data_IF_695329938203
#
_entry.id   IF_695329938203
#
_cell.length_a   1.000
_cell.length_b   1.000
_cell.length_c   1.000
_cell.angle_alpha   90.00
_cell.angle_beta   90.00
_cell.angle_gamma   90.00
#
_symmetry.space_group_name_H-M   'P 1'
#
loop_
_entity.id
_entity.type
_entity.pdbx_description
1 polymer ?
#
# COMPACT_ATOMS: atom_id res chain seq x y z
N UNK A 1 3.90 -81.38 -23.18
CA UNK A 1 5.30 -80.03 -23.39
C UNK A 1 5.14 -78.91 -23.66
N UNK A 2 3.63 -78.81 -24.46
CA UNK A 2 3.17 -77.55 -25.21
C UNK A 2 2.32 -76.37 -23.69
N UNK A 3 1.92 -76.71 -22.92
CA UNK A 3 1.53 -76.00 -21.83
C UNK A 3 2.33 -75.26 -20.81
N UNK A 4 3.44 -75.91 -20.53
CA UNK A 4 4.38 -75.76 -19.46
C UNK A 4 5.47 -74.33 -20.51
N UNK A 5 5.98 -74.64 -21.55
CA UNK A 5 6.28 -73.78 -22.51
C UNK A 5 5.44 -72.54 -22.46
N UNK A 6 4.44 -72.29 -22.16
CA UNK A 6 3.78 -71.07 -22.25
C UNK A 6 3.60 -70.49 -21.00
N UNK A 7 3.38 -71.68 -19.93
CA UNK A 7 4.10 -70.41 -18.45
C UNK A 7 5.75 -70.00 -18.29
N UNK A 8 5.75 -70.41 -18.37
CA UNK A 8 7.68 -69.99 -18.82
C UNK A 8 7.95 -69.17 -19.51
N UNK A 9 7.28 -68.93 -20.72
CA UNK A 9 7.73 -67.71 -21.52
C UNK A 9 6.61 -66.56 -20.72
N UNK A 10 5.99 -66.76 -20.40
CA UNK A 10 4.99 -65.65 -19.28
C UNK A 10 5.47 -65.04 -18.11
N UNK A 11 6.15 -66.54 -17.15
CA UNK A 11 6.83 -65.91 -15.93
C UNK A 11 8.19 -64.77 -16.69
N UNK A 12 9.25 -65.12 -17.58
CA UNK A 12 10.24 -64.79 -18.59
C UNK A 12 9.64 -63.17 -18.55
N UNK A 13 8.27 -63.18 -19.24
CA UNK A 13 8.07 -62.29 -19.69
C UNK A 13 7.73 -61.05 -18.38
N UNK A 14 7.08 -61.79 -17.67
CA UNK A 14 6.56 -61.01 -16.05
C UNK A 14 8.04 -60.35 -15.47
N UNK A 15 9.37 -60.96 -15.42
CA UNK A 15 10.28 -60.81 -14.72
C UNK A 15 10.89 -59.32 -15.42
N UNK A 16 10.96 -59.39 -16.85
CA UNK A 16 11.30 -58.40 -18.19
C UNK A 16 10.50 -57.00 -17.30
N UNK A 17 9.39 -57.09 -17.30
CA UNK A 17 8.28 -55.93 -16.99
C UNK A 17 8.59 -55.51 -15.64
N UNK A 18 8.94 -55.91 -14.71
CA UNK A 18 9.30 -55.81 -13.37
C UNK A 18 11.24 -55.19 -13.23
N UNK A 19 11.71 -55.10 -14.11
CA UNK A 19 13.27 -55.02 -13.92
C UNK A 19 12.98 -53.14 -14.74
N UNK A 20 11.87 -52.73 -14.78
CA UNK A 20 11.67 -51.42 -15.21
C UNK A 20 12.21 -50.01 -14.25
N UNK A 21 12.08 -51.05 -12.94
CA UNK A 21 12.13 -49.83 -11.73
C UNK A 21 13.57 -49.97 -11.34
N UNK A 22 14.26 -50.43 -11.98
CA UNK A 22 16.10 -50.45 -12.05
C UNK A 22 16.80 -49.40 -12.26
N UNK A 23 16.10 -48.87 -13.23
CA UNK A 23 16.70 -47.60 -13.55
C UNK A 23 17.42 -46.26 -12.42
N UNK A 24 18.44 -46.90 -11.81
CA UNK A 24 18.92 -46.01 -10.79
C UNK A 24 19.03 -44.54 -11.81
N UNK A 25 17.87 -43.52 -11.40
CA UNK A 25 17.87 -41.80 -11.62
C UNK A 25 19.31 -41.65 -11.57
N UNK A 26 20.64 -41.47 -12.48
CA UNK A 26 21.07 -40.64 -12.11
C UNK A 26 20.89 -39.46 -11.67
N UNK A 27 21.36 -39.43 -10.31
CA UNK A 27 20.93 -37.89 -9.72
C UNK A 27 21.94 -36.90 -10.14
N UNK A 28 20.64 -36.06 -11.72
CA UNK A 28 21.40 -34.86 -12.04
C UNK A 28 22.30 -33.90 -10.77
N UNK A 29 21.88 -34.03 -9.56
CA UNK A 29 22.42 -32.59 -8.82
C UNK A 29 22.82 -34.01 -8.02
N UNK A 30 24.00 -32.86 -7.69
CA UNK A 30 24.73 -33.49 -6.20
C UNK A 30 24.42 -34.00 -4.89
N UNK A 31 23.19 -33.12 -4.71
CA UNK A 31 22.26 -33.20 -3.18
C UNK A 31 20.64 -33.52 -3.31
N UNK A 32 20.26 -34.26 -2.53
CA UNK A 32 18.87 -34.56 -2.85
C UNK A 32 18.00 -33.57 -2.97
N UNK A 33 17.28 -32.92 -3.42
CA UNK A 33 15.87 -31.91 -3.27
C UNK A 33 15.34 -31.46 -1.71
N UNK A 34 15.18 -32.40 -0.74
CA UNK A 34 14.98 -31.77 0.60
C UNK A 34 16.89 -31.20 1.45
N UNK A 35 17.91 -31.38 1.09
CA UNK A 35 19.03 -30.71 1.13
C UNK A 35 19.49 -29.34 0.49
N UNK A 36 19.02 -29.21 -0.42
CA UNK A 36 19.10 -28.27 -1.39
C UNK A 36 17.92 -27.28 -0.65
N UNK A 37 16.83 -27.50 -0.44
CA UNK A 37 15.79 -27.03 0.20
C UNK A 37 16.04 -25.93 1.42
N UNK A 38 16.56 -27.48 2.39
CA UNK A 38 17.48 -26.62 3.43
C UNK A 38 18.48 -25.66 3.67
N UNK A 39 19.21 -25.64 2.55
CA UNK A 39 20.08 -25.23 1.79
C UNK A 39 19.74 -23.46 1.66
N UNK A 40 19.03 -23.42 0.91
CA UNK A 40 18.29 -22.24 0.52
C UNK A 40 17.41 -21.29 1.45
N UNK A 41 16.91 -22.05 2.79
CA UNK A 41 16.13 -21.47 4.03
C UNK A 41 17.59 -20.99 4.36
N UNK A 42 18.92 -21.57 4.93
CA UNK A 42 20.04 -20.78 5.69
C UNK A 42 20.46 -20.17 4.87
N UNK A 43 21.03 -19.82 3.97
CA UNK A 43 21.24 -19.12 3.05
C UNK A 43 20.34 -17.78 3.05
N UNK A 44 19.07 -17.93 2.63
CA UNK A 44 17.66 -16.33 2.50
C UNK A 44 18.10 -16.15 4.22
N UNK A 45 17.82 -16.79 5.31
CA UNK A 45 18.30 -16.23 6.89
C UNK A 45 19.28 -15.37 6.91
N UNK A 46 20.28 -15.92 6.18
CA UNK A 46 22.25 -15.00 6.62
C UNK A 46 21.74 -14.04 6.08
N UNK A 47 21.36 -14.04 5.14
CA UNK A 47 20.93 -13.18 3.89
C UNK A 47 20.12 -11.59 4.18
N UNK A 48 18.80 -12.34 5.06
CA UNK A 48 18.23 -11.14 5.72
C UNK A 48 18.56 -10.53 7.13
N UNK A 49 19.46 -11.19 7.94
CA UNK A 49 20.35 -11.47 8.48
C UNK A 49 21.74 -9.91 9.07
N UNK A 50 22.05 -10.22 7.67
CA UNK A 50 23.47 -9.77 7.23
C UNK A 50 23.31 -8.47 7.08
N UNK A 51 22.33 -7.83 7.35
CA UNK A 51 22.11 -6.21 6.43
C UNK A 51 22.00 -5.49 8.21
N UNK A 52 23.29 -4.86 8.37
CA UNK A 52 23.25 -3.67 9.53
C UNK A 52 21.94 -2.71 9.83
N UNK A 53 21.57 -2.25 9.19
CA UNK A 53 20.72 -1.28 9.62
C UNK A 53 19.32 -1.92 8.78
N UNK A 54 18.80 -2.97 8.10
CA UNK A 54 18.05 -3.77 7.30
C UNK A 54 17.66 -3.58 6.65
N UNK A 55 16.62 -3.61 6.05
CA UNK A 55 15.62 -3.24 4.56
C UNK A 55 14.38 -2.81 4.73
N UNK A 56 14.80 -1.93 3.41
CA UNK A 56 13.17 -1.54 2.80
C UNK A 56 12.45 -1.67 1.91
N UNK A 57 11.29 -2.51 2.18
CA UNK A 57 10.46 -3.04 1.13
C UNK A 57 9.09 -2.37 1.09
N UNK A 58 9.29 -2.11 -0.11
CA UNK A 58 8.25 -1.04 -0.91
C UNK A 58 7.36 -2.45 -0.91
N UNK A 59 6.47 -1.89 0.15
CA UNK A 59 5.26 -3.15 0.35
C UNK A 59 3.82 -2.46 -0.33
N UNK A 60 3.63 -3.41 -1.44
CA UNK A 60 2.61 -3.17 -2.33
C UNK A 60 1.28 -4.06 -1.99
N UNK A 61 0.36 -3.45 -2.23
CA UNK A 61 -1.05 -3.63 -1.59
C UNK A 61 -2.00 -4.17 -2.90
N UNK A 62 -2.96 -5.04 -2.48
CA UNK A 62 -4.38 -5.31 -3.54
C UNK A 62 -3.52 -5.86 -4.79
N UNK A 63 -4.86 -6.89 -5.02
CA UNK A 63 -4.65 -7.71 -6.32
C UNK A 63 -4.67 -6.57 -7.19
N UNK A 64 -2.84 -7.27 -7.97
CA UNK A 64 -2.57 -6.48 -8.77
C UNK A 64 -2.51 -4.93 -8.87
N UNK A 65 -1.86 -4.67 -7.52
CA UNK A 65 -1.03 -3.42 -6.71
C UNK A 65 -2.45 -2.66 -6.74
N UNK A 66 -3.43 -2.75 -7.05
CA UNK A 66 -4.49 -1.44 -6.60
C UNK A 66 -4.79 -1.07 -5.53
N UNK A 67 -4.26 -1.28 -4.35
CA UNK A 67 -4.35 -0.35 -3.22
C UNK A 67 -3.15 0.69 -3.09
N UNK A 68 -2.36 0.32 -4.18
CA UNK A 68 -0.46 1.14 -3.58
C UNK A 68 -0.02 0.55 -2.99
N UNK A 69 0.73 1.10 -1.98
CA UNK A 69 2.25 0.53 -1.67
C UNK A 69 2.13 2.06 -0.09
N UNK A 70 3.20 0.92 1.01
CA UNK A 70 4.00 1.43 2.07
C UNK A 70 5.15 0.90 2.09
N UNK A 71 5.89 2.03 3.00
CA UNK A 71 7.34 1.44 2.92
C UNK A 71 7.24 0.75 3.93
N UNK A 72 7.88 -0.40 4.55
CA UNK A 72 8.30 -1.17 5.67
C UNK A 72 9.97 -1.34 5.74
N UNK A 73 10.43 -0.57 6.69
CA UNK A 73 11.74 -1.01 6.95
C UNK A 73 11.84 -1.98 8.06
N UNK A 74 12.87 -2.98 7.99
CA UNK A 74 12.89 -4.10 8.63
C UNK A 74 14.13 -4.52 9.02
N UNK A 75 14.39 -5.38 10.26
CA UNK A 75 15.29 -5.62 10.58
C UNK A 75 15.43 -6.77 11.26
N UNK A 76 16.03 -8.53 11.19
CA UNK A 76 15.70 -9.25 11.29
C UNK A 76 17.17 -9.80 11.88
N UNK A 77 16.76 -10.20 13.15
CA UNK A 77 17.56 -11.23 13.96
C UNK A 77 17.90 -12.41 14.16
N UNK A 78 17.32 -13.43 13.51
CA UNK A 78 17.26 -14.73 12.90
C UNK A 78 16.31 -15.10 13.66
N UNK A 79 14.79 -14.15 14.41
CA UNK A 79 13.93 -14.97 15.53
C UNK A 79 13.00 -14.13 15.19
N UNK A 80 13.21 -12.79 15.64
CA UNK A 80 12.51 -11.93 15.33
C UNK A 80 12.89 -10.70 14.30
N UNK A 81 11.94 -9.79 13.82
CA UNK A 81 12.13 -8.64 12.58
C UNK A 81 11.25 -7.30 13.39
N UNK A 82 12.02 -6.48 13.71
CA UNK A 82 12.32 -5.16 14.06
C UNK A 82 10.98 -4.21 12.67
N UNK A 83 9.96 -3.64 12.78
CA UNK A 83 9.31 -3.06 11.49
C UNK A 83 9.21 -2.21 12.04
N UNK A 84 9.28 -0.63 11.19
CA UNK A 84 8.51 0.50 11.14
C UNK A 84 8.13 0.72 9.45
N UNK A 85 6.85 1.93 9.77
CA UNK A 85 6.52 2.42 8.00
C UNK A 85 6.01 3.55 8.78
N UNK A 86 5.97 4.54 7.76
CA UNK A 86 5.62 5.68 7.87
C UNK A 86 4.11 5.73 7.91
N UNK A 87 3.41 4.55 7.69
CA UNK A 87 1.67 4.67 8.04
C UNK A 87 1.64 4.68 9.78
N UNK A 88 0.93 5.28 10.23
CA UNK A 88 0.46 4.09 12.14
C UNK A 88 -0.38 3.08 11.48
N UNK A 89 -0.40 2.31 12.64
CA UNK A 89 -1.27 1.24 12.99
C UNK A 89 -1.91 0.86 13.91
N UNK A 90 -3.10 0.76 14.06
CA UNK A 90 -3.61 1.18 15.79
C UNK A 90 -3.55 2.03 16.40
N UNK A 91 -2.93 1.86 17.54
CA UNK A 91 -2.56 2.76 18.57
C UNK A 91 -1.12 3.39 18.16
N UNK A 92 -0.55 3.00 17.07
CA UNK A 92 0.88 3.21 16.78
C UNK A 92 1.03 4.08 15.89
N UNK A 93 1.99 5.30 16.60
CA UNK A 93 2.32 6.45 15.15
C UNK A 93 2.99 6.25 14.38
N UNK A 94 3.27 6.80 12.76
CA UNK A 94 4.21 6.59 12.38
C UNK A 94 5.21 6.59 12.61
N UNK A 95 6.20 5.64 12.59
CA UNK A 95 7.65 5.32 12.84
C UNK A 95 7.88 4.50 14.58
N UNK A 96 6.96 4.38 14.87
CA UNK A 96 6.78 3.46 15.77
C UNK A 96 7.50 1.89 15.32
N UNK A 97 8.66 1.35 16.41
CA UNK A 97 9.00 0.40 16.37
C UNK A 97 7.96 -0.68 16.31
N UNK A 98 7.59 -1.75 15.89
CA UNK A 98 7.37 -2.66 16.44
C UNK A 98 7.66 -4.30 16.22
N UNK A 99 8.34 -4.89 16.97
CA UNK A 99 8.89 -6.49 17.49
C UNK A 99 7.73 -7.27 16.68
N UNK A 100 8.55 -8.28 15.75
CA UNK A 100 7.39 -9.68 16.28
C UNK A 100 8.22 -10.72 15.48
N UNK A 101 7.57 -12.13 15.63
CA UNK A 101 8.40 -12.91 15.41
C UNK A 101 7.95 -13.21 13.58
N UNK A 102 9.00 -13.91 13.43
CA UNK A 102 9.08 -14.22 11.55
C UNK A 102 9.73 -15.61 11.54
N UNK A 103 9.53 -16.11 10.28
CA UNK A 103 10.19 -17.58 9.86
C UNK A 103 10.84 -17.50 8.29
N UNK A 104 11.72 -17.73 7.94
CA UNK A 104 11.95 -18.55 6.52
C UNK A 104 11.55 -19.89 6.78
N UNK A 105 10.85 -20.70 5.95
CA UNK A 105 10.72 -22.13 6.00
C UNK A 105 10.43 -22.48 4.50
N UNK A 106 10.58 -23.43 3.91
CA UNK A 106 10.32 -24.81 3.01
C UNK A 106 9.35 -25.11 2.96
N UNK A 107 8.26 -24.69 2.29
CA UNK A 107 6.93 -25.22 1.27
C UNK A 107 7.11 -25.61 0.11
N UNK A 108 6.52 -25.40 -0.95
CA UNK A 108 6.72 -25.40 -2.07
C UNK A 108 7.98 -24.63 -2.72
N UNK A 109 8.71 -24.14 -1.85
CA UNK A 109 9.41 -22.80 -2.28
C UNK A 109 9.86 -22.31 -0.81
N UNK A 110 11.32 -21.74 -0.86
CA UNK A 110 11.61 -20.58 0.08
C UNK A 110 10.19 -19.48 0.50
N UNK A 111 9.82 -19.68 1.93
CA UNK A 111 8.96 -18.34 2.36
C UNK A 111 9.03 -17.86 3.35
N UNK A 112 9.38 -16.49 3.33
CA UNK A 112 9.52 -15.29 4.53
C UNK A 112 8.07 -15.17 4.92
N UNK A 113 7.36 -15.78 6.13
CA UNK A 113 6.10 -15.51 7.23
C UNK A 113 6.13 -14.45 8.08
N UNK A 114 5.43 -13.70 8.75
CA UNK A 114 5.29 -13.22 9.83
C UNK A 114 4.40 -13.84 10.66
N UNK A 115 4.53 -15.00 11.40
CA UNK A 115 3.71 -15.75 12.02
C UNK A 115 3.14 -15.35 13.18
N UNK A 116 3.67 -14.34 13.88
CA UNK A 116 3.17 -13.87 15.20
C UNK A 116 2.51 -11.79 14.71
N UNK A 117 1.30 -11.70 15.41
CA UNK A 117 0.62 -10.15 14.86
C UNK A 117 1.60 -9.11 14.58
N UNK A 118 1.68 -8.50 13.86
CA UNK A 118 2.00 -7.52 13.87
C UNK A 118 1.24 -6.48 13.20
N UNK A 119 0.82 -5.19 13.54
CA UNK A 119 -0.16 -4.60 12.94
C UNK A 119 0.44 -3.85 11.65
N UNK A 120 1.39 -3.56 11.60
CA UNK A 120 2.15 -3.03 10.45
C UNK A 120 1.77 -3.15 8.78
N UNK A 121 1.91 -4.80 9.03
CA UNK A 121 1.81 -6.08 8.08
C UNK A 121 0.20 -6.59 7.75
N UNK A 122 -0.17 -6.95 9.07
CA UNK A 122 -1.33 -7.46 9.39
C UNK A 122 -2.81 -6.52 8.97
N UNK A 123 -2.31 -5.24 9.45
CA UNK A 123 -4.06 -4.34 9.23
C UNK A 123 -4.26 -4.11 7.90
N UNK A 124 -3.91 -4.83 6.66
CA UNK A 124 -4.15 -4.57 5.59
C UNK A 124 -4.51 -5.86 5.46
N UNK A 125 -4.47 -7.14 5.47
CA UNK A 125 -5.15 -8.48 5.28
C UNK A 125 -5.59 -9.22 5.78
N UNK A 126 -6.21 -8.17 7.35
CA UNK A 126 -7.75 -8.82 8.07
C UNK A 126 -8.80 -8.82 7.10
N UNK A 127 -9.61 -9.88 7.95
CA UNK A 127 -10.96 -9.59 7.14
C UNK A 127 -12.01 -8.13 7.73
N UNK A 128 -12.83 -8.09 6.89
CA UNK A 128 -13.65 -6.36 6.63
C UNK A 128 -14.27 -6.21 7.89
N UNK A 129 -13.63 -5.08 8.18
CA UNK A 129 -14.41 -4.29 9.46
C UNK A 129 -13.65 -4.25 10.78
N UNK A 130 -12.37 -5.33 10.74
CA UNK A 130 -11.51 -5.34 11.86
C UNK A 130 -10.20 -4.56 11.38
N UNK A 131 -9.76 -4.37 10.25
CA UNK A 131 -8.53 -3.73 9.78
C UNK A 131 -8.81 -3.16 8.41
N UNK A 132 -8.13 -2.72 7.41
CA UNK A 132 -7.62 -1.99 6.08
C UNK A 132 -8.32 -3.07 4.94
N UNK A 133 -7.71 -3.66 5.26
CA UNK A 133 -8.55 -5.14 4.03
C UNK A 133 -8.42 -4.67 2.70
N UNK A 134 -7.67 -4.34 2.71
CA UNK A 134 -7.06 -3.79 1.56
C UNK A 134 -6.33 -4.44 0.27
N UNK A 135 -6.30 -6.03 0.95
CA UNK A 135 -5.65 -7.45 0.24
C UNK A 135 -4.05 -7.41 0.36
N UNK A 136 -3.42 -6.96 1.35
CA UNK A 136 -2.31 -7.52 2.23
C UNK A 136 -1.64 -8.85 2.05
N UNK A 137 -0.72 -9.07 1.84
CA UNK A 137 0.08 -10.26 1.97
C UNK A 137 1.37 -10.45 3.39
N UNK A 138 1.02 -11.27 4.15
CA UNK A 138 2.32 -11.61 5.31
C UNK A 138 2.63 -12.48 5.27
N UNK A 139 2.59 -13.08 4.07
CA UNK A 139 3.47 -14.60 3.67
C UNK A 139 3.69 -14.09 2.34
N UNK A 140 4.88 -14.31 1.96
CA UNK A 140 6.09 -14.10 1.17
C UNK A 140 6.86 -15.64 0.22
N UNK A 141 6.67 -15.57 -1.14
CA UNK A 141 7.95 -16.41 -1.63
C UNK A 141 9.35 -15.91 -1.84
N UNK A 142 10.49 -16.14 -1.54
CA UNK A 142 11.18 -15.46 -1.90
C UNK A 142 11.65 -15.92 -2.99
N UNK A 143 11.45 -14.94 -4.40
CA UNK A 143 11.95 -15.22 -5.66
C UNK A 143 13.64 -15.14 -5.70
N UNK A 144 14.17 -14.43 -5.49
CA UNK A 144 15.44 -14.51 -5.02
C UNK A 144 16.14 -13.39 -3.65
N UNK A 145 17.34 -14.13 -3.45
CA UNK A 145 17.94 -13.29 -2.57
C UNK A 145 19.22 -12.78 -2.65
N UNK A 146 19.62 -11.61 -2.52
CA UNK A 146 21.03 -11.53 -2.77
C UNK A 146 21.33 -10.28 -1.45
N UNK A 147 22.75 -9.89 -1.12
CA UNK A 147 22.76 -9.12 -0.43
C UNK A 147 22.62 -7.42 -0.76
N UNK A 148 22.62 -7.34 -1.59
CA UNK A 148 21.86 -6.29 -2.80
C UNK A 148 20.55 -5.67 -2.80
N UNK A 149 19.84 -7.11 -3.00
CA UNK A 149 18.23 -7.24 -2.91
C UNK A 149 17.77 -8.81 -2.74
N UNK A 150 16.62 -8.32 -2.10
CA UNK A 150 15.40 -9.49 -2.40
C UNK A 150 14.04 -9.40 -2.98
N UNK A 151 14.17 -10.02 -3.81
CA UNK A 151 13.01 -10.18 -4.22
C UNK A 151 11.53 -10.88 -3.70
N UNK A 152 10.77 -10.27 -3.38
CA UNK A 152 9.39 -11.01 -2.94
C UNK A 152 8.02 -11.36 -3.66
N UNK A 153 7.47 -12.25 -3.54
CA UNK A 153 6.29 -12.35 -4.30
C UNK A 153 5.37 -13.02 -2.99
N UNK A 154 3.89 -11.74 -2.86
CA UNK A 154 2.94 -12.19 -2.29
C UNK A 154 2.22 -13.83 -2.28
N UNK A 155 1.75 -14.73 -1.19
CA UNK A 155 1.36 -15.68 -1.82
C UNK A 155 0.41 -16.05 -1.87
N UNK A 156 -0.38 -14.96 -1.77
CA UNK A 156 -2.37 -14.70 -1.74
C UNK A 156 -1.98 -13.71 -3.16
N UNK A 157 -1.46 -12.51 -3.19
CA UNK A 157 -2.06 -11.84 -4.18
C UNK A 157 -1.00 -11.60 -5.17
N UNK A 158 0.28 -12.08 -5.10
CA UNK A 158 1.04 -12.46 -6.26
C UNK A 158 1.76 -11.28 -6.65
N UNK A 159 1.64 -10.10 -6.17
CA UNK A 159 2.55 -9.14 -6.26
C UNK A 159 3.99 -9.05 -6.28
N UNK A 160 4.51 -8.51 -6.69
CA UNK A 160 6.26 -8.53 -6.83
C UNK A 160 6.78 -7.06 -5.78
N UNK A 161 7.55 -7.98 -5.17
CA UNK A 161 7.92 -6.65 -4.17
C UNK A 161 9.59 -6.61 -4.22
N UNK A 162 9.97 -5.47 -3.84
CA UNK A 162 11.67 -5.62 -3.56
C UNK A 162 11.95 -4.90 -2.61
N UNK A 163 12.76 -5.43 -1.34
CA UNK A 163 13.70 -4.74 -0.46
C UNK A 163 15.09 -4.91 -0.69
N UNK A 164 15.35 -3.55 -0.50
CA UNK A 164 16.98 -3.26 -0.65
C UNK A 164 17.51 -2.69 0.53
N UNK A 165 18.76 -2.88 1.09
CA UNK A 165 19.45 -2.49 2.16
C UNK A 165 19.34 -1.21 2.91
N UNK A 166 18.86 -0.74 3.81
CA UNK A 166 19.23 0.44 4.36
C UNK A 166 20.24 1.09 4.01
N UNK A 167 20.70 1.91 4.35
CA UNK A 167 22.31 2.98 3.97
C UNK A 167 22.33 2.58 5.54
N UNK A 168 23.66 2.43 5.98
CA UNK A 168 23.96 2.04 7.20
C UNK A 168 24.28 3.53 8.49
N UNK A 169 24.26 4.72 7.47
CA UNK A 169 24.14 6.01 8.61
C UNK A 169 22.86 6.47 8.53
N UNK A 170 21.75 6.14 7.83
CA UNK A 170 20.35 6.83 7.92
C UNK A 170 19.87 6.08 8.84
N UNK A 171 19.27 6.92 9.77
CA UNK A 171 18.48 6.46 10.98
C UNK A 171 17.19 6.41 10.25
N UNK A 172 16.13 4.58 10.69
CA UNK A 172 14.66 5.13 10.31
C UNK A 172 13.88 5.65 10.36
N UNK A 173 13.91 6.43 11.69
CA UNK A 173 13.42 7.73 12.03
C UNK A 173 13.41 8.86 11.01
N UNK A 174 14.90 8.84 10.28
CA UNK A 174 14.85 10.14 9.53
C UNK A 174 14.36 9.32 7.84
N UNK A 175 14.24 8.40 7.50
CA UNK A 175 13.74 7.83 6.43
C UNK A 175 12.37 7.64 6.33
N UNK A 176 11.71 7.56 7.22
CA UNK A 176 10.43 7.48 7.79
C UNK A 176 9.78 9.12 7.69
N UNK A 177 10.45 10.06 8.63
CA UNK A 177 10.20 11.22 8.62
C UNK A 177 10.69 12.26 7.27
N UNK A 178 11.01 12.00 6.25
CA UNK A 178 11.08 12.24 5.03
C UNK A 178 9.96 12.30 4.44
N UNK A 179 9.56 10.72 3.81
CA UNK A 179 8.65 9.99 3.22
C UNK A 179 7.67 10.96 3.70
N UNK A 180 7.17 10.94 5.10
CA UNK A 180 5.75 11.80 5.68
C UNK A 180 5.98 13.09 5.43
N UNK A 181 6.81 14.13 5.44
CA UNK A 181 6.91 15.04 5.05
C UNK A 181 6.46 15.29 3.51
N UNK A 182 7.22 14.68 2.91
CA UNK A 182 6.93 14.78 1.39
C UNK A 182 5.27 14.65 1.32
N UNK A 183 4.62 13.81 1.72
CA UNK A 183 3.01 13.21 1.58
C UNK A 183 2.21 14.86 2.40
N UNK A 184 2.92 15.31 3.31
CA UNK A 184 2.17 16.57 3.54
C UNK A 184 2.54 17.62 3.25
N UNK A 185 3.34 17.64 2.36
CA UNK A 185 3.84 18.88 1.36
C UNK A 185 3.04 18.92 0.03
N UNK A 186 3.13 17.77 -0.50
CA UNK A 186 2.54 17.60 -1.41
C UNK A 186 0.79 16.61 -1.04
N UNK A 187 0.19 17.98 -0.59
CA UNK A 187 -0.91 17.81 0.08
C UNK A 187 -2.46 17.59 -1.22
N UNK A 188 -2.12 18.49 -2.71
CA UNK A 188 -2.95 18.00 -3.27
C UNK A 188 -3.73 17.00 -3.84
N UNK A 189 -4.65 16.66 -4.18
CA UNK A 189 -5.40 15.30 -4.93
C UNK A 189 -5.50 15.29 -6.49
N UNK A 190 -5.07 17.02 -6.95
CA UNK A 190 -5.15 16.75 -8.27
C UNK A 190 -3.87 17.07 -8.84
N UNK A 191 -3.05 16.54 -9.78
CA UNK A 191 -1.56 16.66 -10.42
C UNK A 191 -1.85 16.94 -12.07
N UNK A 192 -1.22 17.59 -12.90
CA UNK A 192 -0.72 17.77 -13.84
C UNK A 192 -0.10 17.14 -14.44
N UNK A 193 0.58 16.34 -15.15
CA UNK A 193 1.79 16.01 -16.09
C UNK A 193 1.96 16.87 -17.18
N UNK A 194 3.42 17.70 -16.79
CA UNK A 194 3.33 18.86 -17.85
C UNK A 194 5.27 18.73 -18.30
N UNK A 195 5.14 18.68 -19.65
CA UNK A 195 6.68 18.93 -20.31
C UNK A 195 6.40 20.59 -21.57
N UNK A 196 7.20 20.86 -20.75
CA UNK A 196 7.88 22.34 -21.02
C UNK A 196 6.45 23.26 -21.21
N UNK A 197 5.53 23.09 -20.07
CA UNK A 197 4.32 24.08 -19.88
C UNK A 197 3.42 23.43 -20.69
N UNK A 198 3.37 22.59 -21.32
CA UNK A 198 2.58 21.56 -22.58
C UNK A 198 1.44 20.47 -21.22
N UNK A 199 0.11 20.24 -20.86
CA UNK A 199 -0.18 19.29 -20.82
C UNK A 199 -0.47 17.76 -21.24
N UNK A 200 0.51 16.97 -20.39
CA UNK A 200 0.31 15.65 -21.37
C UNK A 200 -0.67 14.94 -20.73
N UNK A 201 -1.18 14.67 -19.22
CA UNK A 201 -1.60 13.64 -18.75
C UNK A 201 -2.10 14.41 -17.30
N UNK A 202 -3.29 14.24 -16.99
CA UNK A 202 -4.05 14.68 -15.56
C UNK A 202 -4.07 13.14 -14.84
N UNK A 203 -3.46 13.56 -13.33
CA UNK A 203 -3.10 12.63 -12.30
C UNK A 203 -4.38 13.00 -10.79
N UNK A 204 -5.11 12.19 -10.46
CA UNK A 204 -5.99 12.45 -9.64
C UNK A 204 -6.01 11.38 -8.51
N UNK A 205 -5.56 11.78 -7.41
CA UNK A 205 -5.09 11.12 -6.26
C UNK A 205 -6.44 10.04 -5.45
N UNK A 206 -6.33 8.46 -5.64
CA UNK A 206 -7.62 7.73 -5.20
C UNK A 206 -8.24 7.70 -3.79
N UNK A 207 -9.18 7.88 -3.69
CA UNK A 207 -9.38 7.94 -2.12
C UNK A 207 -10.17 6.26 -1.93
N UNK A 208 -9.61 6.11 -0.55
CA UNK A 208 -9.97 4.62 0.14
C UNK A 208 -8.52 3.79 -0.24
N UNK A 209 -7.47 4.33 -0.97
CA UNK A 209 -6.36 3.71 -1.42
C UNK A 209 -4.88 4.36 -0.59
N UNK A 210 -3.90 3.78 -0.33
CA UNK A 210 -2.36 3.75 0.27
C UNK A 210 -2.02 4.72 -0.96
N UNK A 211 -1.78 4.40 -1.84
CA UNK A 211 -1.09 4.98 -2.72
C UNK A 211 -1.46 5.01 -4.58
N UNK A 212 -2.70 5.60 -4.99
CA UNK A 212 -2.92 5.44 -6.24
C UNK A 212 -3.47 6.60 -7.20
N UNK A 213 -3.13 6.56 -8.46
CA UNK A 213 -3.48 7.54 -8.97
C UNK A 213 -4.29 6.99 -10.16
N UNK A 214 -5.76 7.71 -10.28
CA UNK A 214 -6.63 7.91 -11.66
C UNK A 214 -5.47 8.53 -12.70
N UNK A 215 -4.66 8.33 -13.69
CA UNK A 215 -4.14 9.06 -14.67
C UNK A 215 -5.34 9.10 -15.90
N UNK A 216 -5.46 10.08 -16.38
CA UNK A 216 -6.25 10.48 -17.36
C UNK A 216 -5.80 10.98 -18.46
N UNK A 217 -6.02 10.45 -19.73
CA UNK A 217 -5.37 11.39 -20.94
C UNK A 217 -5.92 12.51 -21.16
N UNK A 218 -5.08 13.57 -21.90
CA UNK A 218 -5.25 15.17 -21.46
C UNK A 218 -6.77 15.94 -22.20
N UNK A 219 -7.54 15.09 -23.07
CA UNK A 219 -8.84 14.74 -23.42
C UNK A 219 -9.72 14.66 -22.68
N UNK A 220 -9.05 13.46 -21.33
CA UNK A 220 -10.29 12.90 -20.45
C UNK A 220 -11.15 11.80 -21.04
N UNK A 221 -10.50 10.95 -22.54
CA UNK A 221 -11.09 10.04 -23.32
C UNK A 221 -10.26 8.49 -22.54
N UNK A 222 -9.40 8.53 -22.01
CA UNK A 222 -9.01 7.65 -21.30
C UNK A 222 -8.61 7.60 -19.87
N UNK A 223 -8.95 6.71 -19.10
CA UNK A 223 -8.44 6.35 -17.71
C UNK A 223 -7.23 5.38 -17.44
N UNK A 224 -6.70 5.41 -16.46
CA UNK A 224 -5.50 3.96 -16.37
C UNK A 224 -5.54 4.30 -14.51
N UNK A 225 -5.27 3.34 -13.97
CA UNK A 225 -5.01 3.01 -12.59
C UNK A 225 -3.51 3.10 -12.50
N UNK A 226 -2.55 4.21 -11.80
CA UNK A 226 -1.21 3.61 -11.55
C UNK A 226 -0.82 3.93 -9.94
N UNK A 227 -0.31 2.56 -9.39
CA UNK A 227 0.03 2.64 -8.37
C UNK A 227 1.20 3.43 -7.91
N UNK A 228 1.73 3.61 -6.92
CA UNK A 228 3.01 4.46 -6.48
C UNK A 228 3.10 4.45 -5.43
N UNK A 229 4.24 4.54 -4.25
CA UNK A 229 4.93 4.61 -3.35
C UNK A 229 5.87 5.92 -3.09
N UNK A 230 5.02 6.62 -1.99
CA UNK A 230 6.29 7.69 -1.89
C UNK A 230 7.46 6.95 -1.39
N UNK A 231 8.82 8.17 -1.44
CA UNK A 231 10.08 7.75 -1.41
C UNK A 231 10.81 8.82 -0.21
N UNK A 232 11.75 8.62 0.43
CA UNK A 232 12.56 10.06 0.53
C UNK A 232 13.09 10.97 0.31
N UNK A 233 12.50 11.14 -1.10
CA UNK A 233 13.25 11.99 -2.95
C UNK A 233 11.88 12.55 -2.90
N UNK A 234 11.08 11.78 -3.03
CA UNK A 234 9.20 11.96 -3.84
C UNK A 234 8.73 10.99 -3.79
N UNK A 235 8.28 10.58 -5.19
CA UNK A 235 7.33 8.92 -5.26
C UNK A 235 8.14 8.41 -6.35
N UNK A 236 7.67 7.24 -6.64
CA UNK A 236 8.08 6.08 -7.38
C UNK A 236 6.48 5.61 -7.91
N UNK A 237 6.43 5.70 -9.06
CA UNK A 237 5.10 4.74 -9.88
C UNK A 237 5.91 3.29 -9.78
N UNK A 238 4.49 2.07 -9.18
CA UNK A 238 4.70 1.06 -9.24
C UNK A 238 6.10 0.20 -10.69
N UNK A 239 5.22 0.81 -11.95
CA UNK A 239 5.91 0.20 -13.13
C UNK A 239 6.14 1.63 -14.04
N UNK A 240 6.82 1.52 -15.01
CA UNK A 240 7.03 2.59 -15.78
C UNK A 240 6.15 3.10 -16.57
N UNK A 241 5.41 4.30 -16.64
CA UNK A 241 4.04 4.68 -17.17
C UNK A 241 4.91 5.50 -18.81
N UNK A 242 4.37 4.81 -19.86
CA UNK A 242 4.65 5.82 -21.06
C UNK A 242 3.80 7.14 -21.08
N UNK A 243 4.70 8.23 -21.56
CA UNK A 243 3.81 9.34 -22.29
C UNK A 243 4.53 9.46 -23.59
N UNK A 244 3.85 9.84 -24.44
CA UNK A 244 4.34 9.86 -25.74
C UNK A 244 6.15 9.58 -26.08
N UNK A 245 6.18 8.08 -26.04
CA UNK A 245 7.30 7.29 -25.85
C UNK A 245 8.92 7.57 -25.28
N UNK A 246 8.07 8.46 -24.34
CA UNK A 246 9.04 8.12 -22.90
C UNK A 246 8.57 7.54 -21.15
N UNK A 247 9.48 6.77 -20.72
CA UNK A 247 8.85 5.90 -19.60
C UNK A 247 9.12 6.78 -18.54
N UNK A 248 8.40 7.46 -17.54
CA UNK A 248 8.83 7.97 -16.50
C UNK A 248 8.00 7.21 -15.49
N UNK A 249 8.91 6.92 -14.20
CA UNK A 249 8.82 6.03 -13.21
C UNK A 249 8.89 6.79 -11.70
N UNK A 250 10.20 7.31 -11.85
CA UNK A 250 10.91 8.30 -10.48
C UNK A 250 10.89 9.65 -10.62
N UNK A 251 10.30 10.02 -9.45
CA UNK A 251 10.29 11.53 -9.14
C UNK A 251 10.56 11.86 -8.20
N UNK A 252 11.21 13.60 -7.95
CA UNK A 252 11.62 13.93 -6.89
C UNK A 252 10.76 14.83 -6.71
N UNK A 253 10.61 15.48 -4.92
CA UNK A 253 9.94 16.27 -4.43
C UNK A 253 10.45 17.57 -4.37
N UNK A 254 10.21 18.91 -5.48
CA UNK A 254 10.49 20.26 -5.32
C UNK A 254 9.99 20.99 -4.37
N UNK A 255 9.90 21.05 -3.34
CA UNK A 255 9.22 22.03 -2.37
C UNK A 255 8.90 23.44 -2.77
N UNK A 256 9.59 24.28 -3.43
CA UNK A 256 9.94 25.69 -3.84
C UNK A 256 8.47 25.65 -4.71
N UNK A 257 8.70 24.74 -5.89
CA UNK A 257 7.95 24.84 -6.96
C UNK A 257 6.79 24.14 -6.67
N UNK A 258 6.65 23.19 -5.66
CA UNK A 258 5.56 22.32 -5.58
C UNK A 258 4.92 21.48 -6.73
N UNK A 259 6.20 20.73 -7.19
CA UNK A 259 6.01 19.81 -8.00
C UNK A 259 6.66 18.40 -8.10
N UNK A 260 6.73 17.49 -8.68
CA UNK A 260 7.56 16.15 -8.67
C UNK A 260 8.19 16.76 -10.20
N UNK A 261 9.74 16.32 -9.98
CA UNK A 261 10.82 16.09 -11.29
C UNK A 261 10.52 15.04 -11.40
N UNK A 262 10.79 14.53 -12.72
CA UNK A 262 10.90 13.29 -12.92
C UNK A 262 12.57 13.16 -13.56
N UNK A 263 13.14 12.11 -12.92
CA UNK A 263 14.40 11.72 -12.81
C UNK A 263 15.31 10.48 -13.71
N UNK A 264 14.41 10.03 -14.41
CA UNK A 264 14.45 9.11 -15.18
C UNK A 264 15.44 9.78 -16.85
N UNK A 265 15.98 8.73 -16.67
CA UNK A 265 16.74 9.17 -17.92
C UNK A 265 15.77 9.76 -19.41
N UNK A 266 16.51 10.67 -20.05
CA UNK A 266 15.76 11.44 -21.07
C UNK A 266 14.19 11.82 -20.77
N UNK A 267 13.67 11.61 -19.67
CA UNK A 267 12.35 12.49 -19.22
C UNK A 267 12.47 13.51 -18.34
N UNK A 268 13.40 14.16 -17.61
CA UNK A 268 13.66 15.32 -16.42
C UNK A 268 13.08 16.48 -17.09
N UNK A 269 12.56 16.91 -17.74
CA UNK A 269 11.95 17.71 -18.55
C UNK A 269 10.36 17.43 -18.10
N UNK A 270 9.59 16.03 -17.98
CA UNK A 270 8.48 15.99 -17.27
C UNK A 270 8.58 16.13 -16.15
N UNK A 271 7.43 16.90 -15.40
CA UNK A 271 6.98 17.17 -13.99
C UNK A 271 5.46 16.56 -13.94
N UNK A 272 5.24 16.25 -12.67
CA UNK A 272 3.76 16.32 -11.48
C UNK A 272 3.64 17.45 -11.15
N UNK A 273 2.96 18.30 -11.71
CA UNK A 273 2.43 19.71 -11.17
C UNK A 273 0.98 19.93 -10.10
N UNK A 274 0.98 20.08 -8.80
CA UNK A 274 -0.18 20.32 -7.99
C UNK A 274 -0.94 21.64 -8.68
N UNK A 275 -2.05 21.28 -8.82
CA UNK A 275 -3.02 22.87 -9.27
C UNK A 275 -4.84 22.46 -7.96
N UNK A 276 -5.15 23.57 -8.34
CA UNK A 276 -6.22 23.17 -7.84
C UNK A 276 -7.24 23.47 -8.31
N UNK A 277 -8.50 22.32 -8.49
CA UNK A 277 -9.41 22.03 -9.25
C UNK A 277 -10.40 23.24 -9.22
N UNK A 278 -11.39 24.19 -10.59
CA UNK A 278 -12.09 24.92 -10.32
C UNK A 278 -13.16 25.05 -9.40
N UNK A 279 -13.55 24.14 -8.59
CA UNK A 279 -14.49 23.49 -7.33
C UNK A 279 -13.90 23.56 -6.38
N UNK A 280 -12.36 24.07 -6.36
CA UNK A 280 -11.84 23.78 -5.15
C UNK A 280 -12.15 25.36 -4.06
N UNK A 281 -12.52 25.53 -2.82
CA UNK A 281 -12.95 25.88 -1.91
C UNK A 281 -12.02 26.00 -0.51
N UNK A 282 -11.49 27.56 -0.32
CA UNK A 282 -10.25 27.12 0.52
C UNK A 282 -10.75 27.35 1.70
N UNK A 283 -10.36 27.13 3.02
CA UNK A 283 -10.90 26.76 4.47
C UNK A 283 -11.71 28.47 4.33
N UNK A 284 -11.02 28.91 4.10
CA UNK A 284 -11.82 30.60 4.66
C UNK A 284 -13.39 30.86 3.69
N UNK A 285 -13.79 30.30 2.36
CA UNK A 285 -14.56 30.47 1.54
C UNK A 285 -16.20 29.74 2.44
N UNK A 286 -15.67 28.59 3.71
CA UNK A 286 -16.67 28.17 4.05
C UNK A 286 -16.96 28.92 5.31
N UNK A 287 -16.72 30.16 6.01
CA UNK A 287 -16.78 30.90 6.76
C UNK A 287 -18.25 31.66 6.62
N UNK A 288 -19.10 31.49 7.61
CA UNK A 288 -20.24 32.06 7.22
C UNK A 288 -21.67 31.70 7.60
N UNK A 289 -22.68 32.51 7.35
CA UNK A 289 -24.20 32.09 7.76
C UNK A 289 -24.75 31.52 6.67
N UNK A 290 -25.48 30.81 6.19
CA UNK A 290 -26.13 29.91 5.40
C UNK A 290 -27.70 29.54 6.08
N UNK A 291 -28.47 29.20 4.37
CA UNK A 291 -29.74 28.59 5.20
C UNK A 291 -29.42 27.01 4.98
N UNK A 292 -29.63 26.13 5.62
CA UNK A 292 -29.89 24.71 5.60
C UNK A 292 -31.09 24.57 5.30
N UNK A 293 -31.47 23.61 4.62
CA UNK A 293 -33.17 22.57 4.51
C UNK A 293 -32.66 21.24 5.45
N UNK A 294 -33.51 20.83 5.91
CA UNK A 294 -33.35 19.72 6.34
C UNK A 294 -34.38 19.38 6.38
N UNK A 295 -34.88 17.66 5.60
CA UNK A 295 -35.77 16.95 5.63
C UNK A 295 -36.36 16.04 6.93
N UNK A 296 -36.98 16.20 7.32
CA UNK A 296 -37.18 15.42 8.68
C UNK A 296 -38.60 14.40 7.76
N UNK A 297 -38.22 13.23 8.29
CA UNK A 297 -39.45 12.23 7.83
C UNK A 297 -40.57 12.40 8.36
N UNK A 298 -41.03 12.91 9.25
CA UNK A 298 -42.38 13.01 9.65
C UNK A 298 -42.83 14.28 9.61
N UNK A 299 -41.94 15.66 9.58
CA UNK A 299 -42.70 16.94 9.18
C UNK A 299 -42.19 17.39 8.03
N UNK A 300 -41.66 16.73 7.14
CA UNK A 300 -40.97 17.35 6.12
C UNK A 300 -39.73 18.50 5.82
N UNK A 301 -39.39 19.17 4.85
CA UNK A 301 -38.48 19.98 4.93
C UNK A 301 -38.31 21.18 5.65
N UNK A 302 -38.06 21.57 6.40
CA UNK A 302 -37.50 22.55 6.93
C UNK A 302 -36.51 23.50 6.39
N UNK A 303 -36.93 24.81 6.81
CA UNK A 303 -35.06 25.62 6.56
C UNK A 303 -34.98 26.27 8.04
N UNK A 304 -33.72 26.26 7.85
CA UNK A 304 -33.27 26.86 9.22
C UNK A 304 -31.93 27.64 9.29
N UNK A 305 -31.47 28.71 9.74
CA UNK A 305 -30.19 29.50 9.76
C UNK A 305 -29.38 28.66 10.37
N UNK A 306 -28.08 28.37 9.86
CA UNK A 306 -27.16 27.63 10.24
C UNK A 306 -25.64 28.40 10.19
N UNK A 307 -24.64 28.72 11.05
CA UNK A 307 -23.82 29.37 10.99
C UNK A 307 -22.01 28.17 10.77
N UNK A 308 -21.09 28.61 9.68
CA UNK A 308 -19.96 27.45 10.21
C UNK A 308 -18.88 28.97 10.60
N UNK A 309 -17.88 28.49 11.77
CA UNK A 309 -16.90 29.34 12.39
C UNK A 309 -16.00 28.17 12.91
N UNK A 310 -15.01 29.10 12.33
CA UNK A 310 -13.35 28.53 12.62
C UNK A 310 -13.64 27.49 14.28
N UNK A 311 -13.30 26.34 13.76
CA UNK A 311 -13.00 25.95 15.76
C UNK A 311 -11.23 25.39 15.70
N UNK A 312 -10.72 24.40 14.83
CA UNK A 312 -9.14 24.65 14.45
C UNK A 312 -8.94 25.27 13.25
N UNK A 313 -8.00 26.31 13.00
CA UNK A 313 -7.84 26.81 11.70
C UNK A 313 -7.70 26.13 10.87
N UNK A 314 -7.91 26.55 9.46
CA UNK A 314 -7.32 25.35 8.64
C UNK A 314 -7.27 24.51 8.45
N UNK A 315 -8.14 23.93 9.48
CA UNK A 315 -8.19 22.25 10.06
C UNK A 315 -9.88 22.26 10.20
N UNK A 316 -10.68 23.20 10.85
CA UNK A 316 -12.47 22.33 11.42
C UNK A 316 -12.84 23.60 11.81
N UNK A 317 -14.07 23.14 11.47
CA UNK A 317 -15.28 24.24 12.21
C UNK A 317 -15.89 23.86 12.78
N UNK A 318 -16.49 24.66 13.40
CA UNK A 318 -18.25 24.34 14.34
C UNK A 318 -19.63 25.01 13.56
N UNK A 319 -20.15 23.83 13.08
CA UNK A 319 -21.48 24.30 12.33
C UNK A 319 -22.22 24.18 13.49
N UNK A 320 -23.12 25.15 14.01
CA UNK A 320 -24.23 25.90 14.62
C UNK A 320 -25.65 25.82 14.48
N UNK A 321 -26.59 25.38 15.32
CA UNK A 321 -27.77 25.51 15.11
C UNK A 321 -28.57 24.29 14.15
N UNK A 322 -27.96 23.49 13.95
CA UNK A 322 -28.85 22.21 13.31
C UNK A 322 -29.49 21.59 14.36
N UNK A 323 -30.59 21.97 14.20
CA UNK A 323 -31.96 20.75 15.15
C UNK A 323 -31.72 21.06 16.74
N UNK A 324 -30.77 22.50 16.88
CA UNK A 324 -30.19 22.95 18.58
C UNK A 324 -29.26 22.22 18.74
N UNK A 325 -28.58 21.45 17.72
CA UNK A 325 -27.11 21.18 18.22
C UNK A 325 -26.00 21.60 17.16
N UNK A 326 -24.56 21.59 18.12
CA UNK A 326 -23.88 21.98 17.20
C UNK A 326 -23.02 20.53 16.58
N UNK A 327 -22.51 20.59 15.25
CA UNK A 327 -21.57 19.68 14.72
C UNK A 327 -19.96 20.48 14.60
N UNK A 328 -18.99 19.58 14.40
CA UNK A 328 -17.41 19.91 13.98
C UNK A 328 -17.67 18.79 12.40
N UNK A 329 -16.89 20.03 11.41
CA UNK A 329 -16.78 19.74 10.50
C UNK A 329 -15.43 19.75 10.06
N UNK A 330 -14.89 18.91 9.72
CA UNK A 330 -13.66 18.87 9.31
C UNK A 330 -12.95 19.27 7.49
N UNK A 331 -11.93 19.84 7.56
CA UNK A 331 -11.54 20.64 5.85
C UNK A 331 -10.49 19.69 5.64
N UNK A 332 -10.94 19.08 4.56
CA UNK A 332 -9.62 18.33 3.50
C UNK A 332 -9.39 19.67 2.88
N UNK A 333 -8.01 19.70 2.79
CA UNK A 333 -6.85 20.33 2.39
C UNK A 333 -7.17 19.69 1.24
N UNK A 334 -7.01 18.47 0.66
CA UNK A 334 -6.36 18.26 -0.03
C UNK A 334 -7.45 18.02 -1.65
N UNK A 335 -8.44 18.25 -0.81
CA UNK A 335 -9.78 18.17 -1.72
C UNK A 335 -10.77 19.53 -1.98
N UNK A 336 -10.38 20.44 -0.64
CA UNK A 336 -10.98 21.58 -0.76
C UNK A 336 -12.34 21.06 -0.03
N UNK A 337 -13.08 20.54 0.14
CA UNK A 337 -13.99 19.92 0.63
C UNK A 337 -14.36 19.92 2.43
N UNK A 338 -16.03 20.05 2.62
CA UNK A 338 -16.22 19.71 4.14
C UNK A 338 -16.47 18.12 4.15
N UNK A 339 -16.00 17.45 5.19
CA UNK A 339 -16.28 16.51 5.78
C UNK A 339 -17.02 16.38 7.19
N UNK A 340 -18.16 15.82 7.10
CA UNK A 340 -18.84 15.53 8.58
C UNK A 340 -18.81 14.16 9.15
N UNK A 341 -18.15 14.14 9.60
CA UNK A 341 -17.85 12.35 10.58
C UNK A 341 -18.95 12.21 11.37
N UNK A 342 -19.01 11.35 11.92
CA UNK A 342 -20.19 10.42 12.99
C UNK A 342 -19.72 10.55 14.25
N UNK A 343 -19.90 11.66 14.89
CA UNK A 343 -19.36 12.40 16.34
C UNK A 343 -20.79 11.98 17.26
N UNK A 344 -20.36 12.26 18.67
CA UNK A 344 -21.20 12.64 20.05
C UNK A 344 -21.46 14.22 20.01
N UNK A 345 -23.02 14.31 20.15
CA UNK A 345 -23.18 15.99 19.60
C UNK A 345 -23.22 16.45 21.14
N UNK A 346 -23.93 16.21 21.95
CA UNK A 346 -24.26 16.67 22.42
C UNK A 346 -24.27 14.75 24.47
N UNK A 347 -23.92 15.24 25.41
CA UNK A 347 -24.17 14.54 26.70
C UNK A 347 -24.79 15.22 27.83
N UNK A 348 -25.76 14.44 28.42
CA UNK A 348 -25.95 14.86 29.85
C UNK A 348 -26.19 14.12 30.82
N UNK A 349 -26.17 14.25 31.85
CA UNK A 349 -25.89 13.13 33.06
C UNK A 349 -27.26 11.57 32.48
N UNK A 350 -27.84 11.77 32.11
CA UNK A 350 -28.80 10.96 31.74
C UNK A 350 -28.67 10.25 30.15
N UNK A 351 -28.27 11.40 29.34
CA UNK A 351 -28.29 10.90 28.07
C UNK A 351 -27.60 11.46 26.90
N UNK A 352 -26.85 10.82 25.95
CA UNK A 352 -26.22 11.03 24.93
C UNK A 352 -26.39 10.72 23.57
N UNK A 353 -26.66 12.22 22.95
CA UNK A 353 -27.14 12.27 21.39
C UNK A 353 -25.25 11.93 20.71
N UNK A 354 -25.49 11.01 19.61
CA UNK A 354 -24.67 10.49 18.90
C UNK A 354 -24.91 10.99 17.47
N UNK A 355 -24.36 11.78 16.61
CA UNK A 355 -24.40 11.49 15.36
C UNK A 355 -23.70 10.30 14.62
N UNK A 356 -24.66 9.75 13.81
CA UNK A 356 -23.90 8.55 12.81
C UNK A 356 -24.59 8.72 11.68
N UNK A 357 -23.52 8.80 10.75
CA UNK A 357 -23.68 8.80 9.37
C UNK A 357 -23.86 7.40 9.06
N UNK A 358 -25.33 6.88 8.74
CA UNK A 358 -26.09 5.92 7.61
C UNK A 358 -25.26 5.99 6.64
N UNK A 359 -24.17 4.85 5.74
CA UNK A 359 -24.50 4.52 4.80
C UNK A 359 -25.64 4.21 4.17
N UNK A 360 -26.59 4.93 3.57
CA UNK A 360 -27.74 5.03 2.97
C UNK A 360 -27.33 5.22 1.60
N UNK A 361 -27.15 4.50 0.56
CA UNK A 361 -26.70 4.77 -0.85
C UNK A 361 -27.76 5.87 -1.66
N UNK A 362 -27.35 7.10 -1.82
CA UNK A 362 -27.90 8.06 -2.62
C UNK A 362 -27.24 7.52 -3.84
#
# INVERSE_FOLDING_TARGET
MKKYLSIYTLLALACIVLQSCLFSEEEIFDESSANRATADVIKCQEILKDVPNGWKLEYYIGSNYSAGAVTLLMKFDGKQVEMASETGAESYKPGTIITSLYQVKSEQSTMLTFDSYNPLIHMFSGPLGLNMNLGGDYEFIIMSATPDKVILQGKKYKNIMEMTPMPKDIPWRIQIEDIINIEKDAFLNTYRMEKGGQVLNYFIRNNGTMATFSAYSADYSSARSLPYIYTEKGLKLQSPYNVNGLEVQNFKWDRKSRLFVCTDAGATDIVLKEYYPENYLQYEDYIGTYTATIDDYDEGPTSQSVTISPKVRGESYTLKSIGGFNFTLQYDKASGKLVLDSQSISSTSSSSYYFALSLIHI
#
